data_IF_449235475495
#
_entry.id   IF_449235475495
#
_cell.length_a   1.000
_cell.length_b   1.000
_cell.length_c   1.000
_cell.angle_alpha   90.00
_cell.angle_beta   90.00
_cell.angle_gamma   90.00
#
_symmetry.space_group_name_H-M   'P 1'
#
loop_
_entity.id
_entity.type
_entity.pdbx_description
1 polymer ?
#
# COMPACT_ATOMS: atom_id res chain seq x y z
N UNK A 1 9.04 31.55 26.64
CA UNK A 1 9.42 31.67 25.61
C UNK A 1 9.36 30.97 24.29
N UNK A 2 9.59 29.14 24.93
CA UNK A 2 10.21 27.86 24.36
C UNK A 2 8.64 27.14 23.38
N UNK A 3 7.35 27.58 24.70
CA UNK A 3 5.88 27.47 23.86
C UNK A 3 5.70 28.23 23.17
N UNK A 4 5.53 29.57 22.52
CA UNK A 4 5.12 30.22 21.66
C UNK A 4 5.85 29.93 20.47
N UNK A 5 7.30 29.40 20.16
CA UNK A 5 7.55 28.82 19.04
C UNK A 5 7.02 27.55 18.80
N UNK A 6 6.61 26.30 19.77
CA UNK A 6 6.24 25.23 19.11
C UNK A 6 4.59 25.18 19.12
N UNK A 7 3.69 26.31 19.61
CA UNK A 7 2.76 26.42 19.01
C UNK A 7 2.25 27.05 17.84
N UNK A 8 3.14 28.17 17.56
CA UNK A 8 3.67 28.20 15.92
C UNK A 8 3.93 27.42 15.26
N UNK A 9 4.48 26.35 15.39
CA UNK A 9 4.46 25.61 14.58
C UNK A 9 3.37 24.82 14.15
N UNK A 10 2.71 24.27 15.66
CA UNK A 10 1.13 23.46 15.46
C UNK A 10 0.28 24.13 14.57
N UNK A 11 0.15 25.58 14.85
CA UNK A 11 -0.66 26.60 13.91
C UNK A 11 -0.24 26.27 12.43
N UNK A 12 0.62 26.17 11.93
CA UNK A 12 0.91 26.12 10.36
C UNK A 12 1.55 24.79 10.18
N UNK A 13 1.80 23.89 10.76
CA UNK A 13 2.14 22.46 10.45
C UNK A 13 1.22 21.67 10.13
N UNK A 14 -0.09 21.96 11.60
CA UNK A 14 -1.15 21.42 12.14
C UNK A 14 -2.58 21.94 11.87
N UNK A 15 -2.82 22.70 12.18
CA UNK A 15 -4.23 23.45 12.93
C UNK A 15 -4.75 23.68 10.86
N UNK A 16 -3.93 24.03 10.45
CA UNK A 16 -4.42 25.28 9.19
C UNK A 16 -4.46 24.34 8.14
N UNK A 17 -3.96 23.13 8.08
CA UNK A 17 -3.87 22.10 7.32
C UNK A 17 -5.20 21.30 7.69
N UNK A 18 -5.12 20.55 8.74
CA UNK A 18 -6.40 19.57 9.16
C UNK A 18 -7.65 20.72 9.05
N UNK A 19 -7.65 21.97 9.60
CA UNK A 19 -8.83 22.76 9.33
C UNK A 19 -9.62 23.28 7.50
N UNK A 20 -8.54 22.77 6.64
CA UNK A 20 -8.62 23.56 5.29
C UNK A 20 -9.81 22.54 4.91
N UNK A 21 -10.76 23.04 4.06
CA UNK A 21 -11.81 22.40 3.80
C UNK A 21 -12.04 21.28 2.82
N UNK A 22 -10.36 21.63 1.92
CA UNK A 22 -10.35 20.57 0.79
C UNK A 22 -10.07 19.61 1.53
N UNK A 23 -8.76 19.38 2.52
CA UNK A 23 -7.91 18.57 3.46
C UNK A 23 -9.16 17.94 3.74
N UNK A 24 -10.20 18.45 4.37
CA UNK A 24 -11.20 17.35 4.85
C UNK A 24 -11.90 16.97 4.45
N UNK A 25 -12.46 17.83 3.24
CA UNK A 25 -13.46 16.41 2.20
C UNK A 25 -12.54 15.11 1.40
N UNK A 26 -10.63 15.84 0.87
CA UNK A 26 -9.87 14.50 0.52
C UNK A 26 -10.29 13.46 1.38
N UNK A 27 -10.00 13.87 3.03
CA UNK A 27 -10.26 12.57 4.48
C UNK A 27 -11.67 12.12 3.90
N UNK A 28 -12.69 12.45 3.98
CA UNK A 28 -14.09 11.88 3.94
C UNK A 28 -13.64 11.24 2.78
N UNK A 29 -13.50 11.14 1.19
CA UNK A 29 -13.44 10.54 0.30
C UNK A 29 -12.56 9.62 0.92
N UNK A 30 -11.36 9.57 1.31
CA UNK A 30 -11.02 8.77 1.34
C UNK A 30 -11.15 7.48 2.33
N UNK A 31 -11.55 7.93 3.32
CA UNK A 31 -12.39 7.09 4.31
C UNK A 31 -13.81 6.33 3.42
N UNK A 32 -14.57 7.18 3.05
CA UNK A 32 -16.08 6.42 2.30
C UNK A 32 -14.73 5.21 1.45
N UNK A 33 -13.87 5.54 0.31
CA UNK A 33 -13.91 4.67 -0.90
C UNK A 33 -13.20 3.52 0.25
N UNK A 34 -12.18 3.68 1.28
CA UNK A 34 -11.53 2.47 2.34
C UNK A 34 -13.00 1.49 2.47
N UNK A 35 -13.67 2.21 3.11
CA UNK A 35 -14.69 1.33 4.17
C UNK A 35 -15.45 0.54 3.02
N UNK A 36 -15.98 1.27 1.51
CA UNK A 36 -16.14 0.67 0.66
C UNK A 36 -15.37 -0.76 -0.15
N UNK A 37 -14.21 -0.68 0.18
CA UNK A 37 -13.08 -1.91 -0.13
C UNK A 37 -12.99 -2.13 0.69
N UNK A 38 -13.05 -2.57 1.74
CA UNK A 38 -13.47 -3.32 2.97
C UNK A 38 -14.51 -4.57 2.86
N UNK A 39 -15.31 -3.77 2.72
CA UNK A 39 -16.75 -4.17 2.36
C UNK A 39 -17.18 -5.07 0.94
N UNK A 40 -16.79 -4.69 -0.16
CA UNK A 40 -16.48 -5.23 -1.35
C UNK A 40 -15.42 -6.53 -1.22
N UNK A 41 -14.52 -6.36 -0.43
CA UNK A 41 -13.25 -7.40 -0.83
C UNK A 41 -13.48 -8.63 -0.12
N UNK A 42 -14.05 -8.38 1.44
CA UNK A 42 -15.05 -9.10 2.36
C UNK A 42 -15.91 -10.18 1.72
N UNK A 43 -16.53 -9.60 0.86
CA UNK A 43 -17.87 -9.75 -0.10
C UNK A 43 -17.29 -10.91 -0.84
N UNK A 44 -15.95 -10.49 -1.80
CA UNK A 44 -15.69 -11.39 -2.92
C UNK A 44 -14.74 -12.57 -2.52
N UNK A 45 -13.86 -11.89 -1.22
CA UNK A 45 -13.15 -13.57 -0.85
C UNK A 45 -14.18 -14.43 -0.12
N UNK A 46 -15.42 -14.14 0.38
CA UNK A 46 -16.61 -14.70 1.11
C UNK A 46 -17.12 -15.92 -0.15
N UNK A 47 -17.63 -14.90 -1.67
CA UNK A 47 -18.72 -15.41 -2.09
C UNK A 47 -17.69 -16.16 -3.51
N UNK A 48 -16.55 -15.71 -3.88
CA UNK A 48 -15.58 -15.99 -5.05
C UNK A 48 -14.71 -17.11 -4.57
N UNK A 49 -13.75 -16.94 -3.52
CA UNK A 49 -12.57 -17.64 -3.11
C UNK A 49 -12.71 -19.06 -4.08
N UNK A 50 -13.91 -19.88 -3.60
CA UNK A 50 -13.78 -21.45 -4.03
C UNK A 50 -14.07 -21.77 -5.47
N UNK A 51 -14.82 -20.11 -5.95
CA UNK A 51 -15.16 -20.40 -7.36
C UNK A 51 -14.23 -19.92 -8.87
N UNK A 52 -12.92 -19.18 -8.13
CA UNK A 52 -11.92 -18.88 -9.05
C UNK A 52 -11.25 -20.38 -9.94
N UNK A 53 -11.68 -20.36 -11.04
CA UNK A 53 -11.23 -20.97 -12.34
C UNK A 53 -9.65 -21.19 -12.20
N UNK A 54 -8.95 -20.70 -11.85
CA UNK A 54 -7.33 -19.73 -12.15
C UNK A 54 -6.47 -21.16 -11.36
N UNK A 55 -5.46 -21.22 -12.19
CA UNK A 55 -4.49 -22.44 -12.01
C UNK A 55 -4.08 -21.25 -10.44
N UNK A 56 -3.75 -22.83 -9.49
CA UNK A 56 -3.14 -22.52 -8.08
C UNK A 56 -2.03 -21.57 -7.95
N UNK A 57 -1.10 -21.31 -9.11
CA UNK A 57 -0.34 -20.67 -8.76
C UNK A 57 -0.65 -18.84 -8.52
N UNK A 58 -1.45 -18.39 -9.73
CA UNK A 58 -2.32 -17.21 -10.01
C UNK A 58 -3.23 -16.73 -8.92
N UNK A 59 -3.72 -17.73 -8.50
CA UNK A 59 -5.32 -18.05 -7.29
C UNK A 59 -4.29 -17.41 -6.02
N UNK A 60 -3.05 -18.20 -5.57
CA UNK A 60 -2.68 -17.73 -4.34
C UNK A 60 -1.70 -16.41 -4.21
N UNK A 61 -1.58 -16.19 -5.36
CA UNK A 61 -0.82 -14.23 -5.46
C UNK A 61 -2.51 -13.61 -5.55
N UNK A 62 -3.17 -13.66 -6.02
CA UNK A 62 -4.91 -13.28 -6.19
C UNK A 62 -5.05 -12.92 -4.52
N UNK A 63 -5.25 -14.22 -3.58
CA UNK A 63 -5.82 -14.09 -2.42
C UNK A 63 -4.33 -13.59 -1.61
N UNK A 64 -2.91 -13.39 -1.94
CA UNK A 64 -2.53 -12.47 -1.19
C UNK A 64 -2.60 -11.22 -1.72
N UNK A 65 -2.89 -10.08 -2.75
CA UNK A 65 -3.67 -9.08 -3.23
C UNK A 65 -4.77 -8.61 -2.34
N UNK A 66 -5.55 -9.71 -2.20
CA UNK A 66 -6.68 -8.94 -1.51
C UNK A 66 -6.70 -8.75 -0.17
N UNK A 67 -5.66 -9.54 0.39
CA UNK A 67 -5.38 -9.68 1.95
C UNK A 67 -4.40 -8.32 1.97
N UNK A 68 -3.37 -8.19 1.04
CA UNK A 68 -2.63 -6.68 1.05
C UNK A 68 -3.69 -5.55 1.44
N UNK A 69 -4.76 -5.96 0.05
CA UNK A 69 -5.60 -4.49 0.10
C UNK A 69 -6.49 -4.19 0.95
N UNK A 70 -7.03 -5.08 1.93
CA UNK A 70 -7.56 -5.14 3.13
C UNK A 70 -7.04 -4.77 4.13
N UNK A 71 -5.90 -5.19 4.45
CA UNK A 71 -4.44 -4.39 5.30
C UNK A 71 -4.78 -2.52 5.31
N UNK A 72 -4.10 -2.61 3.71
CA UNK A 72 -4.26 -1.55 3.16
C UNK A 72 -5.37 -0.65 3.68
N UNK A 73 -6.72 -0.92 3.19
CA UNK A 73 -8.22 0.00 3.21
C UNK A 73 -8.50 -0.04 4.79
N UNK A 74 -7.86 -1.15 5.63
CA UNK A 74 -8.18 -1.09 6.83
C UNK A 74 -7.50 0.37 7.49
N UNK A 75 -6.41 0.17 7.85
CA UNK A 75 -5.46 0.64 8.41
C UNK A 75 -5.70 2.12 7.46
N UNK A 76 -5.67 2.69 6.31
CA UNK A 76 -6.50 3.83 5.80
C UNK A 76 -8.06 4.18 6.35
N UNK A 77 -8.84 3.55 6.69
CA UNK A 77 -10.18 3.94 7.43
C UNK A 77 -9.60 4.37 8.56
N UNK A 78 -8.61 3.22 9.61
CA UNK A 78 -8.36 4.03 10.87
C UNK A 78 -7.87 5.45 10.96
N UNK A 79 -6.57 5.50 10.38
CA UNK A 79 -5.84 6.94 10.74
C UNK A 79 -6.63 7.98 10.19
N UNK A 80 -6.94 7.77 8.91
CA UNK A 80 -7.90 8.85 8.48
C UNK A 80 -8.89 9.37 9.44
N UNK A 81 -10.01 8.52 9.82
CA UNK A 81 -10.90 8.65 10.73
C UNK A 81 -10.46 9.44 11.96
N UNK A 82 -9.26 9.01 12.40
CA UNK A 82 -8.45 8.97 13.67
C UNK A 82 -8.19 10.65 13.37
N UNK A 83 -7.58 10.99 12.37
CA UNK A 83 -7.31 12.39 12.37
C UNK A 83 -8.43 13.20 11.76
N UNK A 84 -9.40 12.90 11.05
CA UNK A 84 -10.67 13.61 10.82
C UNK A 84 -10.94 14.28 12.24
N UNK A 85 -11.19 13.17 13.26
CA UNK A 85 -12.08 13.62 14.76
C UNK A 85 -11.05 14.22 15.19
N UNK A 86 -9.58 14.29 15.04
CA UNK A 86 -8.71 15.36 15.41
C UNK A 86 -9.21 16.85 14.94
N UNK A 87 -9.15 16.82 13.63
CA UNK A 87 -9.76 17.92 13.40
C UNK A 87 -10.90 18.73 14.03
N UNK A 88 -11.76 18.22 14.52
CA UNK A 88 -13.19 18.45 15.32
C UNK A 88 -12.89 18.78 16.66
N UNK A 89 -11.64 18.02 17.27
CA UNK A 89 -12.20 18.09 18.57
C UNK A 89 -10.97 18.57 19.62
N UNK A 90 -9.44 19.37 18.39
CA UNK A 90 -8.83 19.43 19.16
C UNK A 90 -8.89 21.06 20.20
N UNK A 91 -8.47 20.94 21.08
CA UNK A 91 -8.53 22.30 22.19
C UNK A 91 -7.25 22.63 22.31
N UNK A 92 -5.65 22.05 22.12
CA UNK A 92 -4.94 22.92 21.90
C UNK A 92 -4.26 23.01 20.51
N UNK A 93 -3.50 23.89 20.51
CA UNK A 93 -2.78 23.26 18.63
C UNK A 93 -1.90 22.53 18.30
N UNK A 94 -1.32 21.64 19.42
CA UNK A 94 -0.68 20.32 18.85
C UNK A 94 -1.88 19.09 19.50
N UNK A 95 -2.69 19.21 19.55
CA UNK A 95 -3.43 18.27 19.75
C UNK A 95 -4.22 17.38 18.51
N UNK A 96 -3.76 17.90 17.55
CA UNK A 96 -3.66 17.18 15.98
C UNK A 96 -3.12 16.53 15.21
N UNK A 97 -1.42 16.72 16.24
CA UNK A 97 -0.96 16.06 15.87
C UNK A 97 -0.89 14.35 16.57
N UNK A 98 -0.54 13.57 15.70
CA UNK A 98 -1.04 12.05 15.97
C UNK A 98 0.18 11.60 17.33
N UNK A 99 -0.35 11.17 18.38
CA UNK A 99 0.85 10.70 19.29
C UNK A 99 1.26 9.66 18.39
N UNK A 100 3.07 9.51 18.64
CA UNK A 100 4.09 8.95 18.08
C UNK A 100 3.64 7.32 18.21
N UNK A 101 3.63 6.67 19.50
CA UNK A 101 3.08 5.13 19.19
C UNK A 101 2.39 4.95 18.59
N UNK A 102 0.61 5.59 18.45
CA UNK A 102 0.04 5.55 16.88
C UNK A 102 0.09 5.56 16.05
N UNK A 103 1.10 6.58 15.06
CA UNK A 103 1.42 6.84 14.48
C UNK A 103 3.03 5.61 13.60
N UNK A 104 3.69 5.13 14.66
CA UNK A 104 4.86 4.16 14.17
C UNK A 104 3.92 2.58 13.94
N UNK A 105 2.46 2.47 14.90
CA UNK A 105 1.95 1.28 14.79
C UNK A 105 1.03 1.21 13.74
N UNK A 106 0.49 2.35 13.03
CA UNK A 106 -0.42 2.26 11.80
C UNK A 106 0.23 2.57 11.27
N UNK A 107 1.46 3.71 10.35
CA UNK A 107 2.14 3.66 9.48
C UNK A 107 3.19 2.76 9.30
N UNK A 108 3.47 2.17 10.09
CA UNK A 108 4.39 1.07 9.51
C UNK A 108 3.98 -0.46 9.09
N UNK A 109 2.78 -1.08 9.39
CA UNK A 109 2.38 -1.68 8.44
C UNK A 109 0.95 -0.90 7.35
N UNK A 110 1.03 -0.05 7.17
CA UNK A 110 0.34 0.98 5.97
C UNK A 110 1.20 0.79 4.86
N UNK A 111 2.73 1.58 5.39
CA UNK A 111 3.60 1.01 3.97
C UNK A 111 4.04 -0.10 3.77
N UNK A 112 3.93 -0.91 5.04
CA UNK A 112 4.07 -2.51 4.48
C UNK A 112 3.16 -3.12 3.33
N UNK A 113 1.67 -2.18 3.61
CA UNK A 113 0.84 -2.83 2.86
C UNK A 113 0.78 -2.49 1.50
N UNK A 114 1.22 -1.60 1.63
CA UNK A 114 1.63 -0.65 -0.13
C UNK A 114 2.85 -1.16 -1.15
N UNK A 115 3.56 -1.59 -0.26
CA UNK A 115 4.70 -2.38 -0.53
C UNK A 115 4.68 -3.72 -1.21
N UNK A 116 3.40 -4.69 -0.56
CA UNK A 116 3.15 -5.78 -0.74
C UNK A 116 2.00 -5.90 -1.37
N UNK A 117 1.29 -4.73 -1.83
CA UNK A 117 0.02 -4.71 -3.39
C UNK A 117 1.13 -4.63 -4.83
N UNK A 118 2.26 -3.57 -4.61
CA UNK A 118 2.90 -2.70 -5.42
C UNK A 118 3.68 -5.01 -5.76
N UNK A 119 4.61 -5.23 -4.95
CA UNK A 119 5.13 -6.45 -5.07
C UNK A 119 4.35 -7.59 -5.82
N UNK A 120 3.31 -7.65 -4.93
CA UNK A 120 2.34 -8.77 -5.63
C UNK A 120 1.57 -8.31 -7.14
N UNK A 121 1.60 -7.62 -7.31
CA UNK A 121 1.35 -7.12 -8.67
C UNK A 121 2.73 -7.28 -9.51
N UNK A 122 3.54 -7.07 -9.10
CA UNK A 122 5.06 -7.40 -10.40
C UNK A 122 4.82 -9.08 -10.33
N UNK A 123 5.08 -9.58 -9.36
CA UNK A 123 5.09 -11.03 -9.19
C UNK A 123 4.05 -11.56 -10.13
N UNK A 124 2.46 -11.15 -10.04
CA UNK A 124 1.21 -11.41 -10.90
C UNK A 124 1.87 -11.47 -12.37
N UNK A 125 2.38 -10.38 -12.82
CA UNK A 125 2.73 -9.99 -14.17
C UNK A 125 3.51 -10.80 -14.32
N UNK A 126 5.25 -10.98 -13.26
CA UNK A 126 5.47 -12.75 -14.18
C UNK A 126 5.25 -13.76 -13.74
N UNK A 127 4.88 -14.05 -12.97
CA UNK A 127 3.73 -15.38 -13.38
C UNK A 127 2.74 -15.76 -14.62
N UNK A 128 2.49 -14.82 -15.23
CA UNK A 128 1.78 -14.24 -16.27
C UNK A 128 2.86 -14.64 -17.43
N UNK A 129 3.73 -13.80 -17.75
CA UNK A 129 4.83 -13.78 -18.53
C UNK A 129 5.18 -15.17 -18.68
N UNK A 130 5.59 -15.61 -17.43
CA UNK A 130 6.21 -17.34 -17.50
C UNK A 130 4.83 -18.02 -17.74
N UNK A 131 3.30 -18.29 -17.63
CA UNK A 131 2.96 -19.09 -18.37
C UNK A 131 2.40 -18.69 -19.40
N UNK A 132 2.86 -17.37 -20.20
CA UNK A 132 2.63 -17.01 -21.64
C UNK A 132 3.62 -17.89 -22.20
N UNK A 133 4.94 -17.92 -21.92
CA UNK A 133 5.91 -18.37 -22.41
C UNK A 133 6.26 -19.58 -22.72
N UNK A 134 5.49 -20.85 -21.70
CA UNK A 134 5.74 -22.34 -21.24
C UNK A 134 4.32 -22.41 -20.97
N UNK A 135 3.59 -22.43 -22.00
CA UNK A 135 2.00 -22.93 -21.87
C UNK A 135 2.18 -24.25 -21.92
N UNK A 136 3.07 -24.98 -22.39
CA UNK A 136 3.18 -26.81 -21.92
C UNK A 136 3.33 -27.15 -20.98
N UNK A 137 4.71 -26.22 -20.42
CA UNK A 137 5.36 -26.59 -19.32
C UNK A 137 5.11 -26.18 -18.15
N UNK A 138 3.85 -24.75 -18.11
CA UNK A 138 3.37 -24.23 -16.90
C UNK A 138 2.20 -24.85 -16.76
N UNK A 139 1.32 -25.79 -17.43
CA UNK A 139 0.56 -26.83 -16.65
C UNK A 139 1.09 -27.67 -16.13
N UNK A 140 2.12 -28.88 -16.40
CA UNK A 140 2.73 -29.37 -15.84
C UNK A 140 3.20 -29.30 -14.55
N UNK A 141 3.54 -27.91 -14.41
CA UNK A 141 4.95 -26.91 -13.61
C UNK A 141 4.06 -26.97 -12.07
N UNK A 142 4.54 -27.47 -11.25
CA UNK A 142 4.29 -27.92 -9.72
C UNK A 142 4.08 -26.58 -8.76
N UNK A 143 2.79 -27.22 -7.83
CA UNK A 143 2.33 -25.58 -7.22
C UNK A 143 3.68 -25.08 -6.34
N UNK A 144 4.90 -25.36 -6.10
CA UNK A 144 5.54 -25.18 -6.07
C UNK A 144 6.37 -23.50 -5.99
N UNK A 145 5.98 -23.47 -7.24
CA UNK A 145 6.45 -21.99 -8.39
C UNK A 145 5.57 -20.97 -7.29
N UNK A 146 4.18 -21.26 -7.84
CA UNK A 146 3.15 -20.17 -6.48
C UNK A 146 3.54 -20.33 -5.03
N UNK A 147 3.63 -21.04 -4.41
CA UNK A 147 3.98 -20.72 -2.99
C UNK A 147 5.46 -19.93 -2.75
N UNK A 148 6.17 -20.23 -3.74
CA UNK A 148 7.77 -19.65 -3.85
C UNK A 148 7.56 -17.87 -4.30
N UNK A 149 6.67 -17.82 -5.43
CA UNK A 149 6.71 -16.43 -5.45
C UNK A 149 5.58 -15.46 -4.55
N UNK A 150 4.77 -16.50 -4.00
CA UNK A 150 3.91 -15.82 -2.63
C UNK A 150 4.57 -15.63 -1.64
N UNK A 151 5.67 -16.21 -0.99
CA UNK A 151 6.98 -16.05 -0.23
C UNK A 151 7.60 -14.82 -0.42
N UNK A 152 7.75 -14.62 -1.98
CA UNK A 152 8.57 -13.30 -2.26
C UNK A 152 7.31 -12.12 -1.61
N UNK A 153 6.21 -12.53 -2.28
CA UNK A 153 5.63 -10.83 -2.25
C UNK A 153 5.60 -10.63 -0.92
N UNK A 154 5.67 -11.52 0.00
CA UNK A 154 5.79 -11.39 1.67
C UNK A 154 7.28 -10.62 1.89
N UNK A 155 7.86 -11.32 1.80
CA UNK A 155 9.65 -11.24 2.49
C UNK A 155 10.35 -9.92 1.43
N UNK A 156 9.86 -9.75 0.47
CA UNK A 156 10.63 -8.41 -0.36
C UNK A 156 10.01 -7.08 0.70
N UNK A 157 8.51 -7.25 0.53
CA UNK A 157 8.30 -5.44 0.85
C UNK A 157 8.49 -5.50 2.26
N UNK A 158 8.80 -6.70 3.31
CA UNK A 158 8.99 -6.94 4.62
C UNK A 158 10.09 -6.13 4.66
N UNK A 159 11.47 -6.38 4.28
CA UNK A 159 12.51 -6.15 4.32
C UNK A 159 13.03 -4.81 3.83
N UNK A 160 12.27 -4.34 2.77
CA UNK A 160 11.84 -3.23 2.26
C UNK A 160 12.24 -2.01 3.04
N UNK A 161 10.61 -2.29 3.94
CA UNK A 161 10.13 -1.31 4.73
C UNK A 161 10.98 -1.29 5.89
N UNK A 162 11.32 -2.80 6.71
CA UNK A 162 12.82 -2.63 7.70
C UNK A 162 13.99 -2.00 7.32
N UNK A 163 14.20 -2.11 5.82
CA UNK A 163 16.06 -1.31 5.46
C UNK A 163 15.40 0.22 5.15
N UNK A 164 14.27 0.32 4.60
CA UNK A 164 13.79 2.15 4.92
C UNK A 164 13.46 2.56 6.39
N UNK A 165 13.43 2.13 7.05
CA UNK A 165 13.14 3.15 8.39
C UNK A 165 14.33 2.30 9.26
N UNK A 166 15.23 1.54 9.08
CA UNK A 166 16.26 0.95 10.34
C UNK A 166 16.40 2.01 11.03
N UNK A 167 17.12 3.67 11.00
CA UNK A 167 17.98 4.34 11.64
C UNK A 167 16.85 5.63 12.17
N UNK A 168 15.14 5.22 11.98
CA UNK A 168 14.35 6.38 12.11
C UNK A 168 13.98 6.01 13.52
N UNK A 169 14.03 7.58 13.72
CA UNK A 169 13.89 7.69 15.21
C UNK A 169 12.56 8.06 15.74
N UNK A 170 11.30 8.38 14.70
CA UNK A 170 9.90 8.68 14.69
C UNK A 170 9.72 9.94 15.78
N UNK A 171 10.57 11.03 15.93
CA UNK A 171 10.53 11.55 16.42
C UNK A 171 9.81 12.93 15.85
N UNK A 172 9.98 13.19 14.69
CA UNK A 172 9.06 14.32 14.64
C UNK A 172 7.69 14.10 14.39
N UNK A 173 6.85 14.91 14.77
CA UNK A 173 5.27 15.08 15.28
C UNK A 173 4.59 15.21 13.82
N UNK A 174 4.13 14.10 13.64
CA UNK A 174 3.27 13.64 12.20
C UNK A 174 1.42 14.32 12.12
N UNK A 175 1.37 15.04 11.46
CA UNK A 175 -0.18 15.19 11.32
C UNK A 175 -1.13 13.77 11.06
N UNK A 176 -0.25 12.63 9.72
CA UNK A 176 -0.82 12.07 9.50
C UNK A 176 -0.05 10.88 9.00
N UNK A 177 -0.77 9.60 8.62
CA UNK A 177 0.23 8.13 8.76
C UNK A 177 0.34 8.06 7.18
N UNK A 178 0.12 8.95 6.47
CA UNK A 178 0.71 9.10 5.16
C UNK A 178 1.95 9.91 4.82
N UNK A 179 2.18 10.81 5.84
CA UNK A 179 3.22 11.55 5.65
C UNK A 179 4.81 10.62 5.98
N UNK A 180 5.44 10.68 5.38
CA UNK A 180 6.77 9.91 5.50
C UNK A 180 7.91 10.83 6.31
N UNK A 181 8.94 10.91 7.39
CA UNK A 181 9.56 11.60 8.20
C UNK A 181 10.70 12.24 7.36
N UNK A 182 10.53 13.81 7.39
CA UNK A 182 11.53 13.97 6.76
C UNK A 182 12.91 13.66 6.38
N UNK A 183 13.42 12.86 7.01
CA UNK A 183 14.87 12.25 6.92
C UNK A 183 15.26 11.11 6.27
N UNK A 184 14.12 10.35 6.00
CA UNK A 184 14.51 9.90 5.23
C UNK A 184 12.97 9.62 4.22
N UNK A 185 12.87 10.95 3.87
CA UNK A 185 11.42 10.84 2.87
C UNK A 185 11.86 10.83 1.16
N UNK A 186 13.46 11.40 0.99
CA UNK A 186 14.21 11.01 0.23
C UNK A 186 14.34 9.99 -0.19
N UNK A 187 14.50 8.83 0.69
CA UNK A 187 14.90 7.36 0.45
C UNK A 187 13.99 6.87 0.07
N UNK A 188 12.19 7.04 0.66
CA UNK A 188 11.65 6.32 0.26
C UNK A 188 10.74 6.46 -0.99
N UNK A 189 11.07 8.24 -1.22
CA UNK A 189 10.58 8.59 -2.74
C UNK A 189 11.09 7.97 -3.98
N UNK A 190 12.63 7.62 -3.65
CA UNK A 190 13.54 6.74 -4.61
C UNK A 190 12.61 5.45 -4.87
N UNK A 191 12.84 4.92 -3.90
CA UNK A 191 11.45 3.84 -3.66
C UNK A 191 10.50 3.36 -4.40
N UNK A 192 9.35 4.51 -4.54
CA UNK A 192 8.13 4.87 -4.87
C UNK A 192 8.43 4.93 -6.06
N UNK A 193 9.36 5.87 -6.84
CA UNK A 193 9.82 6.17 -7.65
C UNK A 193 10.49 4.93 -9.00
N UNK A 194 11.36 3.98 -8.13
CA UNK A 194 11.46 3.12 -8.65
C UNK A 194 10.58 1.92 -9.13
N UNK A 195 9.34 1.82 -8.28
CA UNK A 195 8.46 0.78 -7.92
C UNK A 195 7.59 0.85 -9.58
N UNK A 196 7.24 2.19 -9.61
CA UNK A 196 6.49 2.80 -10.52
C UNK A 196 6.90 2.87 -11.98
N UNK A 197 8.59 2.68 -12.01
CA UNK A 197 9.01 2.51 -13.43
C UNK A 197 9.06 0.59 -13.34
N UNK A 198 9.36 0.10 -12.49
CA UNK A 198 9.27 -1.06 -12.95
C UNK A 198 7.98 -1.74 -13.58
N UNK A 199 6.48 -1.06 -12.54
CA UNK A 199 5.43 -1.53 -12.67
C UNK A 199 4.88 -0.84 -14.76
N UNK A 200 5.58 0.48 -14.66
CA UNK A 200 5.08 0.80 -16.08
C UNK A 200 6.04 -0.22 -17.11
N UNK A 201 7.19 -1.14 -17.05
CA UNK A 201 8.00 -1.61 -18.02
C UNK A 201 7.19 -3.01 -17.94
N UNK A 202 7.00 -3.26 -17.14
CA UNK A 202 6.27 -4.87 -16.64
C UNK A 202 5.17 -4.80 -17.75
N UNK A 203 3.94 -3.58 -17.55
CA UNK A 203 3.02 -3.76 -18.27
C UNK A 203 3.12 -3.17 -19.57
N UNK A 204 4.25 -2.76 -19.76
CA UNK A 204 4.41 -2.71 -21.31
C UNK A 204 5.16 -3.86 -22.15
N UNK A 205 6.07 -4.66 -21.18
CA UNK A 205 6.40 -6.46 -21.48
C UNK A 205 5.43 -6.93 -21.81
N UNK A 206 4.11 -7.11 -20.83
CA UNK A 206 2.91 -7.41 -20.79
C UNK A 206 2.12 -7.51 -22.43
N UNK A 207 1.66 -6.36 -22.54
CA UNK A 207 1.53 -5.26 -23.84
C UNK A 207 1.81 -6.11 -24.90
N UNK A 208 3.32 -5.90 -25.33
CA UNK A 208 4.35 -6.76 -26.28
C UNK A 208 3.73 -8.28 -26.06
N UNK A 209 3.95 -8.83 -25.24
CA UNK A 209 4.11 -10.27 -24.83
C UNK A 209 2.43 -11.10 -25.88
N UNK A 210 1.50 -9.87 -24.99
CA UNK A 210 0.25 -10.43 -25.21
C UNK A 210 -0.08 -10.18 -27.41
N UNK A 211 0.49 -9.04 -27.88
CA UNK A 211 0.47 -9.13 -29.11
C UNK A 211 1.31 -10.15 -30.21
N UNK A 212 2.51 -10.47 -29.67
CA UNK A 212 3.07 -11.33 -30.16
C UNK A 212 2.68 -12.70 -30.29
N UNK A 213 2.02 -13.12 -29.00
CA UNK A 213 1.32 -14.23 -29.17
C UNK A 213 0.51 -14.68 -29.78
N UNK A 214 -0.44 -12.90 -29.90
CA UNK A 214 -1.72 -12.99 -30.82
C UNK A 214 -1.16 -13.33 -32.28
N UNK A 215 0.04 -12.91 -32.55
CA UNK A 215 0.44 -13.54 -34.13
C UNK A 215 0.70 -14.50 -34.18
N UNK A 216 1.46 -15.12 -33.87
CA UNK A 216 1.71 -16.54 -33.75
C UNK A 216 0.94 -17.41 -34.25
N UNK A 217 -0.22 -17.41 -32.94
CA UNK A 217 -1.32 -18.31 -33.20
C UNK A 217 -2.73 -18.36 -33.97
N UNK A 218 -1.93 -17.14 -35.18
CA UNK A 218 -2.86 -16.84 -36.28
C UNK A 218 -2.00 -17.32 -37.35
#
# INVERSE_FOLDING_TARGET
>A
MENSTLDEYCIKQGVEIVTYPYYRAMQIVHIVLSISSVVLILWVLKKYRKKFIFHYNIRILVISLFFASLLHATLMTIFESYQLYLSYTYVEPCDVMLPRLFYIIVHMPFIFSVLWIEATQLVILIERAIAILYVGEYETCTKKLGNCLFVLTLLTPLLESLWAYVNESFQAPEISCLNTPLDIAAKVKALFIFALGLHLIAFAAMVMMFFFHRRTSR
#
